data_IF_424367045485
#
_entry.id   IF_424367045485
#
_cell.length_a   1.000
_cell.length_b   1.000
_cell.length_c   1.000
_cell.angle_alpha   90.00
_cell.angle_beta   90.00
_cell.angle_gamma   90.00
#
_symmetry.space_group_name_H-M   'P 1'
#
loop_
_entity.id
_entity.type
_entity.pdbx_description
1 polymer ?
#
# COMPACT_ATOMS: atom_id res chain seq x y z
N UNK A 1 11.69 -8.69 -24.90
CA UNK A 1 10.68 -8.34 -23.51
C UNK A 1 11.09 -7.76 -22.38
N UNK A 2 11.32 -7.51 -21.55
CA UNK A 2 11.38 -7.32 -20.14
C UNK A 2 10.41 -7.83 -19.21
N UNK A 3 10.50 -9.17 -18.78
CA UNK A 3 10.17 -10.21 -18.25
C UNK A 3 8.94 -9.17 -16.76
N UNK A 4 8.29 -9.31 -16.78
CA UNK A 4 6.89 -9.20 -15.86
C UNK A 4 7.51 -9.66 -14.44
N UNK A 5 8.53 -9.32 -13.69
CA UNK A 5 9.13 -9.45 -12.51
C UNK A 5 8.45 -9.60 -11.80
N UNK A 6 7.61 -10.05 -11.15
CA UNK A 6 7.20 -9.98 -9.82
C UNK A 6 7.89 -8.91 -8.63
N UNK A 7 7.77 -8.05 -8.43
CA UNK A 7 8.58 -7.12 -7.56
C UNK A 7 9.19 -8.13 -6.14
N UNK A 8 7.57 -8.89 -5.94
CA UNK A 8 8.34 -9.50 -4.91
C UNK A 8 7.42 -10.84 -5.32
N UNK A 9 8.73 -11.59 -4.88
CA UNK A 9 8.52 -13.58 -5.29
C UNK A 9 7.56 -14.14 -4.15
N UNK A 10 6.65 -14.85 -4.49
CA UNK A 10 5.25 -15.37 -3.80
C UNK A 10 5.80 -15.73 -2.56
N UNK A 11 6.93 -16.56 -2.54
CA UNK A 11 7.47 -16.81 -1.20
C UNK A 11 7.69 -16.17 0.19
N UNK A 12 8.44 -14.54 -0.24
CA UNK A 12 8.72 -13.53 0.85
C UNK A 12 6.83 -12.83 0.66
N UNK A 13 5.45 -13.63 0.28
CA UNK A 13 4.41 -12.85 0.87
C UNK A 13 4.65 -13.37 2.36
N UNK A 14 3.81 -12.63 3.40
CA UNK A 14 2.89 -12.99 4.11
C UNK A 14 1.85 -14.10 4.14
N UNK A 15 1.77 -14.75 5.01
CA UNK A 15 0.71 -15.79 4.60
C UNK A 15 -1.03 -15.55 4.21
N UNK A 16 -1.55 -15.86 3.61
CA UNK A 16 -2.79 -15.31 3.27
C UNK A 16 -2.70 -14.25 2.17
N UNK A 17 -1.51 -13.42 1.88
CA UNK A 17 -1.46 -12.68 0.63
C UNK A 17 -1.25 -12.96 -0.47
N UNK A 18 -1.72 -12.57 -1.59
CA UNK A 18 -1.91 -12.98 -3.01
C UNK A 18 -1.19 -11.83 -3.74
N UNK A 19 -0.46 -11.74 -4.89
CA UNK A 19 -0.72 -10.53 -5.85
C UNK A 19 -1.94 -10.45 -6.61
N UNK A 20 -2.75 -9.54 -7.28
CA UNK A 20 -3.44 -8.97 -7.80
C UNK A 20 -2.86 -8.16 -9.30
N UNK A 21 -2.82 -7.61 -8.44
CA UNK A 21 -2.15 -6.71 -10.29
C UNK A 21 -0.35 -6.29 -9.68
N UNK A 22 0.73 -6.37 -10.56
CA UNK A 22 2.05 -5.88 -10.38
C UNK A 22 2.51 -5.58 -11.75
N UNK A 23 2.80 -4.33 -12.26
CA UNK A 23 2.83 -3.63 -13.19
C UNK A 23 3.70 -2.46 -12.85
N UNK A 24 4.31 -1.76 -14.01
CA UNK A 24 4.80 -0.33 -14.06
C UNK A 24 4.85 0.54 -12.64
N UNK A 25 3.56 0.86 -12.61
CA UNK A 25 2.64 1.97 -12.76
C UNK A 25 1.61 1.28 -11.20
N UNK A 26 1.30 0.49 -11.35
CA UNK A 26 0.40 -0.49 -10.08
C UNK A 26 0.97 -1.53 -9.50
N UNK A 27 0.90 -1.72 -8.19
CA UNK A 27 0.98 -2.75 -7.67
C UNK A 27 0.06 -2.93 -6.40
N UNK A 28 -1.08 -4.31 -6.50
CA UNK A 28 -2.19 -4.19 -5.73
C UNK A 28 -1.60 -5.78 -5.21
N UNK A 29 -2.17 -5.94 -4.24
CA UNK A 29 -1.90 -7.55 -3.73
C UNK A 29 -3.45 -7.66 -2.23
N UNK A 30 -4.28 -8.85 -2.45
CA UNK A 30 -5.26 -8.69 -1.37
C UNK A 30 -5.20 -10.24 -0.76
N UNK A 31 -5.19 -10.10 0.40
CA UNK A 31 -6.16 -10.83 1.35
C UNK A 31 -6.96 -11.63 1.52
N UNK A 32 -6.65 -12.80 1.73
CA UNK A 32 -7.96 -13.59 1.44
C UNK A 32 -9.23 -13.57 2.71
N UNK A 33 -8.43 -13.33 3.84
CA UNK A 33 -8.89 -13.41 5.01
C UNK A 33 -8.16 -12.80 5.85
N UNK A 34 -9.27 -11.99 6.87
CA UNK A 34 -10.19 -10.81 5.73
C UNK A 34 -9.96 -10.11 4.88
N UNK A 35 -11.46 -10.27 3.60
CA UNK A 35 -10.83 -9.28 2.31
C UNK A 35 -10.32 -7.92 2.43
N UNK A 36 -9.51 -8.00 2.20
CA UNK A 36 -8.28 -6.46 2.16
C UNK A 36 -7.77 -6.17 0.98
N UNK A 37 -7.78 -5.41 0.43
CA UNK A 37 -6.93 -4.86 -0.74
C UNK A 37 -5.73 -4.25 0.15
N UNK A 38 -4.72 -4.01 -0.52
CA UNK A 38 -2.99 -2.76 -0.54
C UNK A 38 -2.54 -2.77 -1.98
N UNK A 39 -2.54 -1.21 -2.84
CA UNK A 39 -2.71 -0.69 -3.69
C UNK A 39 -1.46 0.30 -3.23
N UNK A 40 -0.57 -0.32 -3.86
CA UNK A 40 0.76 1.07 -3.90
C UNK A 40 0.67 1.79 -5.64
N UNK A 41 -0.03 2.78 -6.09
CA UNK A 41 -0.06 3.69 -7.56
C UNK A 41 0.65 4.53 -7.64
N UNK A 42 0.82 4.61 -8.88
CA UNK A 42 2.35 5.18 -9.32
C UNK A 42 0.90 7.00 -10.05
N UNK A 43 1.46 8.02 -8.92
CA UNK A 43 0.55 9.64 -8.88
C UNK A 43 1.63 10.11 -9.72
N UNK A 44 1.13 11.17 -10.74
CA UNK A 44 2.00 12.14 -11.23
C UNK A 44 2.05 13.15 -9.74
N UNK A 45 3.49 13.95 -9.77
CA UNK A 45 3.82 14.54 -8.56
C UNK A 45 3.17 15.89 -8.45
N UNK A 46 2.49 16.10 -9.93
CA UNK A 46 1.65 17.55 -9.88
C UNK A 46 0.76 18.05 -8.68
N UNK A 47 0.30 17.11 -8.09
CA UNK A 47 -0.82 17.24 -6.40
C UNK A 47 0.64 16.69 -5.11
N UNK A 48 2.03 16.36 -5.55
CA UNK A 48 2.82 16.03 -4.10
C UNK A 48 4.11 17.10 -4.77
N UNK A 49 4.05 18.12 -3.68
CA UNK A 49 4.61 19.55 -3.48
C UNK A 49 6.04 19.55 -4.06
N UNK A 50 5.87 20.75 -4.71
CA UNK A 50 6.74 21.47 -5.70
C UNK A 50 8.16 21.46 -5.27
N UNK A 51 8.36 21.33 -4.37
CA UNK A 51 9.48 21.75 -3.47
C UNK A 51 10.63 20.42 -3.49
N UNK A 52 10.46 19.25 -3.71
CA UNK A 52 10.93 17.96 -4.33
C UNK A 52 11.19 17.49 -5.20
N UNK A 53 10.70 18.13 -6.44
CA UNK A 53 11.38 18.20 -7.78
C UNK A 53 10.87 16.66 -8.52
N UNK A 54 10.35 16.08 -7.68
CA UNK A 54 9.68 14.81 -8.20
C UNK A 54 8.75 14.77 -9.00
N UNK A 55 8.88 14.24 -10.57
CA UNK A 55 7.56 14.18 -11.76
C UNK A 55 6.48 12.81 -10.92
N UNK A 56 6.76 12.08 -9.90
CA UNK A 56 5.96 11.19 -9.63
C UNK A 56 6.40 10.57 -8.45
N UNK A 57 5.02 10.31 -7.64
CA UNK A 57 5.11 9.79 -6.07
C UNK A 57 4.59 8.26 -6.70
N UNK A 58 4.37 7.69 -5.15
CA UNK A 58 4.10 6.18 -5.07
C UNK A 58 2.74 6.23 -3.99
N UNK A 59 1.55 6.13 -4.06
CA UNK A 59 0.66 6.06 -3.42
C UNK A 59 0.14 4.98 -2.87
N UNK A 60 0.13 4.45 -1.32
CA UNK A 60 0.07 3.38 -0.71
C UNK A 60 -1.22 3.82 -0.49
N UNK A 61 -2.13 2.54 -0.30
CA UNK A 61 -3.88 2.79 -0.17
C UNK A 61 -4.25 1.11 0.48
N UNK A 62 -5.21 0.92 1.32
CA UNK A 62 -5.83 -0.32 1.64
C UNK A 62 -7.34 -0.04 1.18
N UNK A 63 -7.82 -0.84 1.02
CA UNK A 63 -9.29 -1.27 0.37
C UNK A 63 -9.90 -2.16 1.43
N UNK A 64 -10.94 -2.16 1.85
CA UNK A 64 -11.64 -3.59 2.88
C UNK A 64 -13.23 -3.44 2.75
N UNK A 65 -13.81 -3.95 2.64
CA UNK A 65 -14.97 -4.46 2.47
C UNK A 65 -15.53 -3.84 4.49
N UNK A 66 -16.61 -3.06 4.79
CA UNK A 66 -16.85 -3.05 6.04
C UNK A 66 -18.70 -3.07 6.24
N UNK A 67 -19.30 -3.81 6.28
CA UNK A 67 -20.67 -3.50 6.80
C UNK A 67 -21.54 -3.42 5.46
N UNK A 68 -21.28 -4.16 3.91
CA UNK A 68 -21.28 -4.17 2.79
C UNK A 68 -20.79 -2.84 2.02
N UNK A 69 -19.83 -2.01 2.60
CA UNK A 69 -19.25 -1.10 2.06
C UNK A 69 -17.97 -1.26 1.86
N UNK A 70 -17.62 -0.71 0.81
CA UNK A 70 -16.00 -0.84 0.33
C UNK A 70 -15.47 0.64 1.00
N UNK A 71 -14.88 0.30 2.20
CA UNK A 71 -13.51 1.64 2.42
C UNK A 71 -12.09 1.59 1.32
N UNK A 72 -12.15 3.02 1.57
CA UNK A 72 -10.47 2.54 0.65
C UNK A 72 -9.81 4.24 1.80
N UNK A 73 -8.72 4.05 2.42
CA UNK A 73 -8.10 5.01 2.59
C UNK A 73 -6.57 4.87 2.09
N UNK A 74 -5.78 5.85 2.03
CA UNK A 74 -4.71 6.16 2.04
C UNK A 74 -3.85 6.13 3.12
N UNK A 75 -2.97 5.51 3.00
CA UNK A 75 -1.66 5.10 4.21
C UNK A 75 -0.75 6.11 4.55
N UNK A 76 0.00 6.51 3.41
CA UNK A 76 0.69 7.43 2.56
C UNK A 76 1.45 7.27 1.26
N UNK A 77 2.60 8.41 1.41
CA UNK A 77 3.05 8.53 -0.18
C UNK A 77 4.41 7.88 0.02
N UNK A 78 5.25 7.40 -1.24
CA UNK A 78 6.42 7.66 -1.24
C UNK A 78 7.60 7.35 -2.49
N UNK A 79 8.76 8.17 -2.59
CA UNK A 79 8.93 8.41 -3.88
C UNK A 79 9.80 7.85 -4.88
N UNK A 80 9.66 6.38 -4.25
CA UNK A 80 9.78 5.76 -5.40
C UNK A 80 9.32 3.82 -5.21
N UNK A 81 9.45 3.01 -6.86
CA UNK A 81 8.81 2.19 -6.47
C UNK A 81 9.16 0.92 -5.36
N UNK A 82 10.48 1.04 -5.03
CA UNK A 82 10.97 0.14 -3.82
C UNK A 82 10.63 0.38 -2.48
N UNK A 83 10.36 1.56 -2.01
CA UNK A 83 9.79 2.53 -1.19
C UNK A 83 8.32 1.90 -1.28
N UNK A 84 7.67 1.71 -2.07
CA UNK A 84 6.09 1.48 -2.06
C UNK A 84 5.74 -0.53 -1.93
N UNK A 85 6.78 -0.88 -2.69
CA UNK A 85 6.86 -2.50 -2.11
C UNK A 85 7.31 -2.87 -1.46
N UNK A 86 8.42 -2.46 -0.19
CA UNK A 86 8.76 -2.13 0.95
C UNK A 86 7.46 -1.58 1.96
N UNK A 87 7.11 -0.68 1.62
CA UNK A 87 5.87 -0.37 2.31
C UNK A 87 4.81 -0.80 2.56
N UNK A 88 4.72 -1.47 1.35
CA UNK A 88 3.31 -2.49 1.29
C UNK A 88 3.46 -3.70 1.69
N UNK A 89 4.97 -4.66 1.70
CA UNK A 89 5.04 -5.76 2.59
C UNK A 89 5.12 -5.51 4.25
N UNK A 90 5.21 -4.00 4.70
CA UNK A 90 5.55 -3.83 6.34
C UNK A 90 4.14 -3.57 6.32
N UNK A 91 2.92 -3.30 5.60
CA UNK A 91 1.33 -3.05 5.68
C UNK A 91 1.10 -4.48 6.29
N UNK A 92 1.70 -5.47 4.99
CA UNK A 92 1.06 -6.78 4.99
C UNK A 92 1.13 -7.26 6.41
N UNK A 93 2.59 -7.09 6.96
CA UNK A 93 3.50 -7.87 7.97
C UNK A 93 2.20 -7.31 8.98
N UNK A 94 1.95 -6.20 9.22
CA UNK A 94 1.36 -5.87 10.48
C UNK A 94 -0.12 -5.98 10.45
N UNK A 95 -0.72 -5.93 9.58
CA UNK A 95 -2.20 -6.55 9.32
C UNK A 95 -2.21 -8.16 9.67
N UNK A 96 -1.44 -8.79 9.38
CA UNK A 96 -1.25 -10.28 9.26
C UNK A 96 -1.00 -10.51 10.84
N UNK A 97 -0.05 -10.00 11.71
CA UNK A 97 -0.25 -10.00 13.44
C UNK A 97 -1.26 -9.33 13.80
N UNK A 98 -1.74 -8.71 13.78
CA UNK A 98 -3.15 -7.72 14.17
C UNK A 98 -4.10 -8.42 13.77
N UNK A 99 -4.42 -8.40 12.54
CA UNK A 99 -5.76 -8.88 12.05
C UNK A 99 -6.01 -10.44 12.21
N UNK A 100 -6.92 -11.14 12.87
CA UNK A 100 -7.58 -12.45 13.07
C UNK A 100 -8.21 -12.66 11.81
N UNK A 101 -9.47 -11.93 12.21
CA UNK A 101 -10.70 -12.74 10.82
C UNK A 101 -12.04 -11.92 11.00
N UNK A 102 -11.47 -10.61 11.35
CA UNK A 102 -12.82 -9.08 11.21
C UNK A 102 -11.67 -8.00 10.39
N UNK A 103 -11.86 -7.29 9.35
CA UNK A 103 -11.54 -6.52 8.80
C UNK A 103 -12.30 -5.06 9.19
N UNK A 104 -11.31 -4.88 10.71
CA UNK A 104 -12.49 -3.16 11.45
C UNK A 104 -11.69 -2.59 10.37
N UNK A 105 -12.33 -1.50 10.44
CA UNK A 105 -11.42 0.02 9.30
C UNK A 105 -10.85 0.56 10.46
N UNK A 106 -11.07 0.82 11.64
CA UNK A 106 -10.55 1.09 12.65
C UNK A 106 -9.20 0.62 13.38
N UNK A 107 -9.30 -1.02 13.20
CA UNK A 107 -8.23 -1.75 13.60
C UNK A 107 -7.24 -1.81 12.28
N UNK A 108 -7.38 -1.58 10.91
CA UNK A 108 -6.91 -1.40 10.31
C UNK A 108 -5.82 -0.52 10.48
N UNK A 109 -6.66 0.73 9.89
CA UNK A 109 -6.22 2.11 10.40
C UNK A 109 -4.79 2.60 11.62
N UNK A 110 -5.51 1.49 12.68
CA UNK A 110 -4.43 1.38 13.68
C UNK A 110 -3.33 0.96 13.72
N UNK A 111 -3.31 -0.50 12.63
CA UNK A 111 -2.32 -1.23 12.43
C UNK A 111 -1.09 -0.48 11.20
N UNK A 112 -1.64 0.09 10.46
CA UNK A 112 -0.86 0.81 9.79
C UNK A 112 -0.44 2.48 9.88
N UNK A 113 -0.98 2.78 10.81
CA UNK A 113 -0.41 4.25 11.43
C UNK A 113 0.83 4.33 12.04
N UNK A 114 1.03 3.27 11.90
CA UNK A 114 2.74 3.20 12.66
C UNK A 114 3.91 2.47 11.17
N UNK A 115 3.37 2.30 10.30
CA UNK A 115 3.71 2.01 9.31
C UNK A 115 5.09 3.07 9.00
N UNK A 116 6.34 2.32 9.00
CA UNK A 116 7.37 3.06 8.50
C UNK A 116 7.98 3.29 7.22
N UNK A 117 7.20 4.08 6.39
CA UNK A 117 7.53 4.22 4.88
C UNK A 117 8.69 4.81 4.36
N UNK A 118 9.68 4.39 4.41
CA UNK A 118 10.93 4.23 3.71
C UNK A 118 10.95 5.69 2.38
N UNK A 119 11.55 7.09 2.66
CA UNK A 119 11.47 7.98 1.69
C UNK A 119 9.99 8.24 1.16
N UNK A 120 8.87 8.68 2.39
CA UNK A 120 8.01 9.19 2.50
C UNK A 120 8.16 10.18 2.10
N UNK A 121 6.97 10.71 1.04
CA UNK A 121 6.51 11.92 0.92
C UNK A 121 5.83 12.87 1.51
N UNK A 122 5.83 14.15 2.34
CA UNK A 122 5.47 14.50 3.23
C UNK A 122 4.41 14.69 2.20
N UNK A 123 2.85 14.27 3.05
CA UNK A 123 1.61 14.99 2.94
C UNK A 123 1.79 16.51 2.69
N UNK A 124 1.78 17.33 1.74
CA UNK A 124 0.85 18.81 1.17
C UNK A 124 -0.21 19.26 1.95
N UNK A 125 0.49 18.91 3.18
CA UNK A 125 -0.84 20.07 4.23
C UNK A 125 -0.03 21.55 4.69
N UNK A 126 0.31 22.09 3.68
CA UNK A 126 -0.15 23.80 3.68
C UNK A 126 -0.82 24.29 3.26
N UNK A 127 -1.88 23.81 4.15
CA UNK A 127 -2.48 25.12 5.04
C UNK A 127 -3.75 24.19 5.70
#
# INVERSE_FOLDING_TARGET
MPSDQHPVPPEALPPGWGPVECCRDRLAYRRARPPIELVADRTPADCSHPGLGLGFCWELQYQCLFEDREITERIGRVSTRHAAVEGLLECMSRLHGRLENRADPAEIRAALADVSLAGAVPDGSAR
#
